data_IF_123032455911
#
_entry.id   IF_123032455911
#
_cell.length_a   1.000
_cell.length_b   1.000
_cell.length_c   1.000
_cell.angle_alpha   90.00
_cell.angle_beta   90.00
_cell.angle_gamma   90.00
#
_symmetry.space_group_name_H-M   'P 1'
#
loop_
_entity.id
_entity.type
_entity.pdbx_description
1 polymer ?
#
# COMPACT_ATOMS: atom_id res chain seq x y z
N UNK A 1 11.06 21.85 -2.84
CA UNK A 1 10.58 20.67 -3.69
C UNK A 1 9.12 20.55 -3.34
N UNK A 2 8.47 20.33 -4.12
CA UNK A 2 6.79 19.93 -4.03
C UNK A 2 6.45 18.18 -3.28
N UNK A 3 5.87 18.29 -2.47
CA UNK A 3 5.64 17.11 -1.72
C UNK A 3 5.09 16.14 -3.34
N UNK A 4 4.59 14.46 -2.84
CA UNK A 4 4.38 14.19 -3.51
C UNK A 4 2.73 14.31 -4.17
N UNK A 5 2.11 14.94 -2.84
CA UNK A 5 0.59 15.26 -3.54
C UNK A 5 0.18 16.07 -4.27
N UNK A 6 1.60 17.15 -3.92
CA UNK A 6 1.67 18.46 -5.00
C UNK A 6 1.90 18.02 -6.79
N UNK A 7 3.00 17.33 -6.66
CA UNK A 7 3.24 16.56 -7.76
C UNK A 7 1.85 15.81 -8.46
N UNK A 8 1.51 14.75 -7.56
CA UNK A 8 -0.24 14.71 -7.91
C UNK A 8 -1.18 14.99 -9.23
N UNK A 9 -1.46 16.64 -7.83
CA UNK A 9 -2.06 17.86 -8.28
C UNK A 9 -1.44 17.87 -10.22
N UNK A 10 -0.65 18.24 -9.57
CA UNK A 10 0.03 18.90 -11.29
C UNK A 10 -0.03 18.36 -12.37
N UNK A 11 0.10 16.78 -12.10
CA UNK A 11 -0.11 15.58 -13.19
C UNK A 11 -1.72 15.64 -13.79
N UNK A 12 -2.63 15.64 -12.79
CA UNK A 12 -4.01 15.69 -13.06
C UNK A 12 -4.55 17.04 -13.54
N UNK A 13 -3.82 18.21 -12.96
CA UNK A 13 -4.07 19.53 -13.52
C UNK A 13 -2.88 19.63 -15.97
N UNK A 14 -2.29 19.12 -15.53
CA UNK A 14 -1.37 18.80 -16.81
C UNK A 14 -2.00 17.71 -17.80
N UNK A 15 -2.65 17.01 -17.45
CA UNK A 15 -3.29 15.84 -18.25
C UNK A 15 -4.79 16.51 -18.57
N UNK A 16 -5.33 17.66 -17.68
CA UNK A 16 -6.67 18.06 -18.39
C UNK A 16 -6.28 19.15 -19.20
N UNK A 17 -5.01 19.75 -19.22
CA UNK A 17 -4.73 20.57 -20.14
C UNK A 17 -4.69 20.05 -21.92
N UNK A 18 -4.44 18.78 -21.77
CA UNK A 18 -4.30 17.55 -22.66
C UNK A 18 -2.83 17.65 -23.16
N UNK A 19 -1.95 17.83 -21.98
CA UNK A 19 -0.15 17.79 -22.59
C UNK A 19 0.10 16.28 -22.19
N UNK A 20 0.98 15.94 -22.77
CA UNK A 20 1.98 14.71 -22.32
C UNK A 20 2.67 14.72 -20.98
N UNK A 21 2.56 13.00 -20.73
CA UNK A 21 3.28 12.91 -19.78
C UNK A 21 5.01 13.34 -19.86
N UNK A 22 5.10 12.89 -20.58
CA UNK A 22 7.12 13.45 -21.00
C UNK A 22 7.03 15.26 -20.93
N UNK A 23 6.19 15.69 -21.45
CA UNK A 23 5.90 17.33 -21.37
C UNK A 23 5.78 18.05 -19.99
N UNK A 24 5.47 16.89 -19.30
CA UNK A 24 4.32 17.13 -17.77
C UNK A 24 5.58 17.19 -17.28
N UNK A 25 6.59 16.25 -16.96
CA UNK A 25 8.05 15.58 -16.39
C UNK A 25 9.03 16.43 -16.24
N UNK A 26 9.06 16.81 -17.74
CA UNK A 26 10.19 18.02 -18.01
C UNK A 26 9.94 19.15 -17.81
N UNK A 27 8.53 19.76 -18.09
CA UNK A 27 7.78 20.94 -17.02
C UNK A 27 7.92 20.99 -15.62
N UNK A 28 7.99 19.51 -14.78
CA UNK A 28 8.82 19.85 -13.26
C UNK A 28 9.94 19.94 -13.02
N UNK A 29 10.10 18.67 -13.92
CA UNK A 29 11.95 19.37 -14.02
C UNK A 29 12.88 20.30 -14.06
N UNK A 30 12.44 21.31 -14.80
CA UNK A 30 12.43 22.57 -15.06
C UNK A 30 12.09 23.59 -14.07
N UNK A 31 10.56 23.40 -13.66
CA UNK A 31 10.04 24.46 -12.57
C UNK A 31 11.12 24.16 -10.81
N UNK A 32 11.02 22.99 -10.74
CA UNK A 32 11.85 22.48 -9.69
C UNK A 32 13.01 21.69 -9.10
N UNK A 33 13.44 21.25 -9.76
CA UNK A 33 15.01 20.98 -10.34
C UNK A 33 14.99 19.27 -9.65
N UNK A 34 15.50 18.59 -9.98
CA UNK A 34 15.33 16.80 -9.97
C UNK A 34 13.90 16.47 -10.36
N UNK A 35 14.34 14.83 -10.27
CA UNK A 35 15.15 13.91 -10.83
C UNK A 35 14.12 13.02 -12.04
N UNK A 36 15.29 11.91 -12.58
CA UNK A 36 14.20 10.90 -13.78
C UNK A 36 13.11 10.51 -13.34
N UNK A 37 12.94 10.24 -11.94
CA UNK A 37 11.31 9.13 -11.48
C UNK A 37 10.27 10.12 -11.83
N UNK A 38 9.96 11.47 -12.01
CA UNK A 38 9.27 12.24 -12.99
C UNK A 38 8.96 11.42 -14.06
N UNK A 39 9.40 11.42 -14.57
CA UNK A 39 8.84 10.17 -16.18
C UNK A 39 8.05 9.33 -15.74
N UNK A 40 8.67 8.08 -15.27
CA UNK A 40 7.89 6.79 -14.92
C UNK A 40 6.88 7.44 -13.71
N UNK A 41 6.74 8.10 -13.12
CA UNK A 41 5.46 8.66 -12.20
C UNK A 41 4.70 8.78 -12.88
N UNK A 42 5.12 9.66 -13.99
CA UNK A 42 3.97 11.23 -14.90
C UNK A 42 3.24 9.84 -15.95
N UNK A 43 4.08 8.96 -16.32
CA UNK A 43 3.65 8.08 -17.53
C UNK A 43 2.63 6.66 -16.84
N UNK A 44 2.67 6.10 -15.25
CA UNK A 44 2.05 5.69 -14.69
C UNK A 44 0.41 6.65 -14.15
N UNK A 45 1.19 7.97 -13.80
CA UNK A 45 -0.37 8.90 -13.65
C UNK A 45 -1.32 8.84 -14.82
N UNK A 46 -0.49 9.21 -15.97
CA UNK A 46 -1.57 9.86 -17.56
C UNK A 46 -1.76 8.04 -17.84
N UNK A 47 -1.33 7.50 -17.55
CA UNK A 47 -2.19 5.98 -18.35
C UNK A 47 -3.36 5.64 -16.92
N UNK A 48 -3.14 6.02 -15.86
CA UNK A 48 -4.16 5.77 -14.84
C UNK A 48 -5.52 7.04 -14.87
N UNK A 49 -4.98 8.46 -15.30
CA UNK A 49 -6.53 9.30 -16.10
C UNK A 49 -6.81 8.92 -17.18
N UNK A 50 -6.31 7.93 -18.28
CA UNK A 50 -6.57 7.56 -19.83
C UNK A 50 -7.43 6.64 -19.24
N UNK A 51 -7.19 5.86 -18.25
CA UNK A 51 -8.60 4.67 -17.83
C UNK A 51 -9.10 5.22 -17.29
N UNK A 52 -9.45 6.47 -16.68
CA UNK A 52 -10.77 7.50 -16.21
C UNK A 52 -11.03 7.36 -14.81
N UNK A 53 -9.45 6.80 -14.32
CA UNK A 53 -9.40 6.76 -12.90
C UNK A 53 -8.72 8.30 -12.50
N UNK A 54 -9.05 9.08 -11.98
CA UNK A 54 -8.22 10.75 -11.70
C UNK A 54 -8.55 10.41 -10.16
N UNK A 55 -8.60 9.66 -9.19
CA UNK A 55 -7.93 9.47 -7.99
C UNK A 55 -6.71 9.52 -7.81
N UNK A 56 -6.35 11.33 -6.81
CA UNK A 56 -5.08 11.26 -6.54
C UNK A 56 -4.66 10.33 -5.26
N UNK A 57 -5.08 9.55 -4.69
CA UNK A 57 -4.85 8.62 -3.49
C UNK A 57 -4.09 7.31 -4.14
N UNK A 58 -3.47 6.93 -3.53
CA UNK A 58 -2.33 5.91 -3.81
C UNK A 58 -3.54 4.55 -3.81
N UNK A 59 -3.37 3.69 -4.66
CA UNK A 59 -4.61 2.23 -4.11
C UNK A 59 -3.74 1.98 -3.27
N UNK A 60 -4.57 1.08 -2.42
CA UNK A 60 -3.93 0.10 -1.55
C UNK A 60 -3.31 -0.33 -1.88
N UNK A 61 -2.11 -0.32 -1.13
CA UNK A 61 -1.20 -1.51 -1.49
C UNK A 61 -1.79 -2.63 -0.81
N UNK A 62 -2.38 -3.66 -1.74
CA UNK A 62 -2.64 -5.01 -1.22
C UNK A 62 -1.63 -5.64 -0.32
N UNK A 63 -1.52 -5.45 0.89
CA UNK A 63 -1.12 -6.14 2.02
C UNK A 63 -0.96 -7.82 1.44
N UNK A 64 0.37 -8.41 1.46
CA UNK A 64 -0.29 -9.81 1.24
C UNK A 64 -1.26 -10.17 2.11
N UNK A 65 -2.23 -11.19 1.36
CA UNK A 65 -3.08 -11.53 2.04
C UNK A 65 -2.30 -12.82 3.35
N UNK A 66 -3.03 -12.53 4.63
CA UNK A 66 -2.11 -13.14 5.17
C UNK A 66 -2.46 -14.68 5.36
N UNK A 67 -0.87 -15.35 5.61
CA UNK A 67 -0.96 -16.48 5.60
C UNK A 67 -1.54 -17.96 6.53
N UNK A 68 -2.06 -16.89 7.91
CA UNK A 68 -2.61 -17.41 9.24
C UNK A 68 -4.25 -16.47 8.86
N UNK A 69 -5.50 -17.99 8.96
CA UNK A 69 -6.60 -17.67 8.92
C UNK A 69 -6.82 -17.41 10.73
N UNK A 70 -7.26 -16.29 11.45
CA UNK A 70 -7.81 -15.64 12.39
C UNK A 70 -8.75 -17.29 13.44
N UNK A 71 -9.25 -17.84 12.49
CA UNK A 71 -10.56 -18.48 13.06
C UNK A 71 -9.46 -19.85 13.45
N UNK A 72 -9.01 -20.32 12.47
CA UNK A 72 -7.99 -21.34 12.89
C UNK A 72 -6.51 -21.11 14.01
N UNK A 73 -6.28 -19.83 14.28
CA UNK A 73 -5.49 -19.04 15.59
C UNK A 73 -6.10 -19.49 16.67
N UNK A 74 -7.46 -18.53 16.66
CA UNK A 74 -7.84 -18.80 17.68
C UNK A 74 -8.70 -20.10 18.21
N UNK A 75 -9.09 -21.13 17.52
CA UNK A 75 -9.59 -22.39 17.84
C UNK A 75 -7.77 -23.61 18.35
N UNK A 76 -6.71 -22.60 17.85
CA UNK A 76 -5.48 -23.18 18.47
C UNK A 76 -5.14 -22.40 20.23
N UNK A 77 -5.31 -21.42 20.26
CA UNK A 77 -5.42 -20.54 21.31
C UNK A 77 -6.81 -21.23 22.55
N UNK A 78 -7.78 -21.46 22.43
CA UNK A 78 -9.07 -22.18 22.78
C UNK A 78 -8.64 -23.45 23.30
N UNK A 79 -8.49 -23.91 22.22
CA UNK A 79 -7.84 -25.07 23.01
C UNK A 79 -6.63 -25.71 23.90
N UNK A 80 -5.86 -24.29 24.19
CA UNK A 80 -5.21 -24.13 25.27
C UNK A 80 -4.56 -23.11 25.48
N UNK A 81 -5.03 -22.22 26.37
CA UNK A 81 -4.69 -20.86 26.45
C UNK A 81 -3.32 -20.73 27.20
N UNK A 82 -2.52 -21.58 27.76
CA UNK A 82 -1.59 -21.26 28.24
C UNK A 82 -0.60 -21.76 27.21
N UNK A 83 -0.68 -22.02 26.14
CA UNK A 83 0.32 -21.94 24.92
C UNK A 83 1.19 -21.29 24.36
N UNK A 84 2.58 -21.02 24.41
CA UNK A 84 3.50 -19.41 24.10
C UNK A 84 3.10 -19.30 22.48
N UNK A 85 3.41 -18.06 22.56
CA UNK A 85 3.55 -17.64 20.97
C UNK A 85 4.52 -18.82 20.01
N UNK A 86 5.48 -19.24 20.92
CA UNK A 86 6.57 -19.74 20.18
C UNK A 86 5.56 -21.52 19.57
N UNK A 87 5.14 -21.91 20.67
CA UNK A 87 4.18 -22.96 20.59
C UNK A 87 3.04 -23.30 19.38
N UNK A 88 2.39 -22.01 19.52
CA UNK A 88 1.41 -21.67 18.15
C UNK A 88 1.96 -21.41 17.11
N UNK A 89 2.96 -20.93 16.82
CA UNK A 89 3.84 -20.88 15.53
C UNK A 89 4.43 -21.68 14.99
N UNK A 90 5.21 -22.77 16.13
CA UNK A 90 4.94 -24.15 14.98
C UNK A 90 4.09 -25.48 15.11
N UNK A 91 2.76 -25.01 15.67
CA UNK A 91 2.11 -25.68 15.11
C UNK A 91 1.06 -25.56 13.67
N UNK A 92 1.24 -24.00 13.64
CA UNK A 92 0.47 -23.56 12.29
C UNK A 92 1.63 -23.41 11.41
N UNK A 93 2.81 -23.78 11.62
CA UNK A 93 3.76 -23.44 10.93
C UNK A 93 3.98 -22.06 10.20
N UNK A 94 4.10 -21.46 10.67
CA UNK A 94 3.80 -19.70 10.59
C UNK A 94 5.54 -19.12 11.53
N UNK A 95 5.70 -18.03 11.14
CA UNK A 95 6.76 -16.99 12.16
C UNK A 95 5.84 -16.61 13.32
N UNK A 96 6.74 -16.66 14.28
CA UNK A 96 5.81 -15.89 15.59
C UNK A 96 5.35 -14.23 15.63
N UNK A 97 6.21 -13.38 14.60
CA UNK A 97 5.83 -12.57 14.27
C UNK A 97 4.59 -12.13 14.06
N UNK A 98 3.78 -13.37 12.71
CA UNK A 98 3.11 -13.52 12.33
C UNK A 98 1.61 -13.91 13.71
N UNK A 99 2.12 -15.08 13.78
CA UNK A 99 0.72 -14.91 15.62
C UNK A 99 0.91 -14.03 16.01
N UNK A 100 2.08 -13.28 16.71
CA UNK A 100 1.51 -12.16 17.32
C UNK A 100 0.67 -10.71 16.90
N UNK A 101 1.00 -10.63 15.33
CA UNK A 101 -0.17 -9.64 14.81
C UNK A 101 -1.35 -10.13 14.71
N UNK A 102 -1.58 -11.34 14.79
CA UNK A 102 -3.10 -12.04 14.63
C UNK A 102 -3.61 -11.99 15.78
N UNK A 103 -2.87 -12.54 17.14
CA UNK A 103 -3.66 -12.50 18.43
C UNK A 103 -4.26 -10.63 18.78
N UNK A 104 -3.13 -9.50 18.22
CA UNK A 104 -3.54 -8.38 18.35
C UNK A 104 -4.53 -7.71 17.28
N UNK A 105 -5.28 -9.05 16.59
CA UNK A 105 -6.11 -8.24 15.00
C UNK A 105 -6.93 -9.07 16.09
N UNK A 106 -7.27 -9.97 16.40
CA UNK A 106 -8.68 -10.77 17.55
C UNK A 106 -9.04 -9.70 18.73
N UNK A 107 -8.14 -9.58 19.29
CA UNK A 107 -8.42 -9.17 20.42
C UNK A 107 -8.84 -7.11 20.24
N UNK A 108 -8.84 -7.02 19.14
CA UNK A 108 -9.10 -5.86 18.92
C UNK A 108 -10.66 -5.70 17.92
N UNK A 109 -10.91 -7.04 17.93
CA UNK A 109 -12.35 -7.28 16.42
C UNK A 109 -13.00 -7.58 17.73
N UNK A 110 -13.01 -7.81 19.08
CA UNK A 110 -13.80 -8.52 19.95
C UNK A 110 -14.29 -6.87 21.29
N UNK A 111 -13.31 -6.14 20.33
CA UNK A 111 -14.05 -5.05 21.75
C UNK A 111 -14.68 -3.94 20.85
#
# INVERSE_FOLDING_TARGET
>A
MPSINEIRIIFLYEFKRRTSASKTARNIYEAFGESLDSRAIAKRWFKKFKEGDESLENEERGRPDSVVDNEELKRVVEANLRQTVREIAGTLEVSKSSVSRHLQQIEKTES
#
